data_IF_306746388175
#
_entry.id   IF_306746388175
#
_cell.length_a   1.000
_cell.length_b   1.000
_cell.length_c   1.000
_cell.angle_alpha   90.00
_cell.angle_beta   90.00
_cell.angle_gamma   90.00
#
_symmetry.space_group_name_H-M   'P 1'
#
loop_
_entity.id
_entity.type
_entity.pdbx_description
1 polymer ?
#
# COMPACT_ATOMS: atom_id res chain seq x y z
N UNK A 1 -35.69 37.14 -27.92
CA UNK A 1 -34.81 37.81 -27.63
C UNK A 1 -34.35 37.41 -25.95
N UNK A 2 -35.29 37.71 -25.12
CA UNK A 2 -34.78 37.49 -23.86
C UNK A 2 -34.26 36.23 -23.18
N UNK A 3 -35.04 35.24 -23.45
CA UNK A 3 -34.42 34.01 -23.65
C UNK A 3 -33.00 33.27 -23.79
N UNK A 4 -32.82 33.77 -25.30
CA UNK A 4 -31.17 33.13 -25.90
C UNK A 4 -30.00 33.76 -25.03
N UNK A 5 -30.34 34.67 -24.20
CA UNK A 5 -29.20 35.25 -23.13
C UNK A 5 -29.05 34.72 -21.79
N UNK A 6 -30.08 34.09 -21.50
CA UNK A 6 -29.85 33.32 -20.06
C UNK A 6 -29.14 32.09 -20.83
N UNK A 7 -29.88 31.10 -21.88
CA UNK A 7 -29.15 30.16 -21.94
C UNK A 7 -27.99 30.49 -22.17
N UNK A 8 -27.00 31.51 -22.69
CA UNK A 8 -25.67 31.17 -22.82
C UNK A 8 -25.13 31.68 -21.44
N UNK A 9 -25.90 32.32 -20.46
CA UNK A 9 -24.75 32.45 -19.38
C UNK A 9 -24.98 31.05 -18.19
N UNK A 10 -26.08 30.57 -18.16
CA UNK A 10 -26.33 29.19 -17.46
C UNK A 10 -25.20 28.07 -18.48
N UNK A 11 -25.06 28.28 -19.75
CA UNK A 11 -24.05 27.73 -20.29
C UNK A 11 -22.47 27.49 -19.78
N UNK A 12 -22.36 28.81 -19.94
CA UNK A 12 -21.13 29.89 -19.54
C UNK A 12 -20.52 29.82 -17.88
N UNK A 13 -21.61 29.44 -17.01
CA UNK A 13 -21.47 28.77 -15.56
C UNK A 13 -21.65 27.52 -15.79
N UNK A 14 -22.06 26.71 -16.70
CA UNK A 14 -21.78 25.05 -16.17
C UNK A 14 -20.21 24.66 -16.43
N UNK A 15 -20.22 25.55 -18.08
CA UNK A 15 -18.39 25.40 -18.73
C UNK A 15 -17.33 26.30 -17.38
N UNK A 16 -17.39 26.94 -16.81
CA UNK A 16 -16.82 27.48 -15.66
C UNK A 16 -16.93 26.62 -14.42
N UNK A 17 -17.84 26.21 -14.11
CA UNK A 17 -17.91 24.91 -12.63
C UNK A 17 -16.99 23.62 -13.27
N UNK A 18 -17.55 22.87 -14.60
CA UNK A 18 -16.89 21.46 -14.64
C UNK A 18 -15.50 21.55 -14.19
N UNK A 19 -14.73 22.02 -14.46
CA UNK A 19 -12.94 22.05 -14.19
C UNK A 19 -12.32 21.17 -13.06
N UNK A 20 -13.03 21.53 -12.53
CA UNK A 20 -13.18 21.28 -10.81
C UNK A 20 -13.43 19.98 -9.90
N UNK A 21 -13.92 18.97 -10.68
CA UNK A 21 -14.35 17.76 -10.68
C UNK A 21 -12.62 17.12 -9.96
N UNK A 22 -12.29 17.53 -9.16
CA UNK A 22 -11.12 16.60 -8.53
C UNK A 22 -11.31 14.47 -9.05
N UNK A 23 -10.82 14.47 -10.09
CA UNK A 23 -10.65 13.33 -10.11
C UNK A 23 -9.99 12.67 -8.79
N UNK A 24 -10.44 11.73 -8.19
CA UNK A 24 -10.56 11.17 -7.09
C UNK A 24 -9.35 10.16 -7.49
N UNK A 25 -8.04 10.45 -6.15
CA UNK A 25 -7.05 10.04 -6.83
C UNK A 25 -6.91 8.42 -7.09
N UNK A 26 -6.32 7.96 -7.71
CA UNK A 26 -6.73 6.68 -8.16
C UNK A 26 -5.26 6.22 -8.49
N UNK A 27 -4.95 4.69 -8.16
CA UNK A 27 -3.44 4.38 -8.59
C UNK A 27 -3.94 3.93 -10.16
N UNK A 28 -3.48 4.32 -11.34
CA UNK A 28 -3.73 3.77 -12.34
C UNK A 28 -3.57 2.09 -12.77
N UNK A 29 -2.15 2.03 -12.33
CA UNK A 29 -1.28 0.65 -13.11
C UNK A 29 -0.38 0.74 -12.47
N UNK A 30 0.46 -1.24 -12.71
CA UNK A 30 2.08 -0.98 -12.15
C UNK A 30 2.76 -1.63 -13.11
N UNK A 31 4.07 -1.72 -13.38
CA UNK A 31 4.35 -2.08 -14.22
C UNK A 31 5.92 -2.57 -13.78
N UNK A 32 6.07 -4.10 -13.89
CA UNK A 32 6.95 -4.89 -13.46
C UNK A 32 8.00 -4.29 -13.94
N UNK A 33 9.77 -4.57 -13.59
CA UNK A 33 10.84 -4.35 -14.28
C UNK A 33 11.70 -5.21 -13.58
N UNK A 34 12.01 -5.88 -12.46
CA UNK A 34 12.53 -6.56 -12.47
C UNK A 34 12.49 -7.54 -10.96
N UNK A 35 13.01 -9.00 -11.21
CA UNK A 35 13.00 -9.94 -9.91
C UNK A 35 15.00 -10.37 -9.55
N UNK A 36 15.80 -9.73 -8.40
CA UNK A 36 17.20 -10.31 -8.48
C UNK A 36 16.90 -10.59 -6.75
N UNK A 37 18.04 -11.81 -6.98
CA UNK A 37 18.54 -12.57 -5.59
C UNK A 37 19.64 -11.00 -5.38
N UNK A 38 19.51 -10.95 -3.69
CA UNK A 38 19.82 -9.89 -3.34
C UNK A 38 21.25 -10.78 -2.20
N UNK A 39 21.20 -11.35 -1.67
CA UNK A 39 21.36 -12.78 -1.17
C UNK A 39 20.80 -13.79 -1.14
N UNK A 40 21.45 -14.85 -0.40
CA UNK A 40 20.29 -15.98 0.16
C UNK A 40 19.09 -16.39 0.50
N UNK A 41 19.08 -14.67 1.61
CA UNK A 41 17.42 -14.81 2.28
C UNK A 41 16.93 -13.78 2.05
N UNK A 42 17.46 -12.93 0.59
CA UNK A 42 16.52 -11.74 0.12
C UNK A 42 16.54 -11.74 -1.12
N UNK A 43 15.64 -11.30 -1.77
CA UNK A 43 15.36 -10.72 -2.85
C UNK A 43 14.62 -9.00 -2.98
N UNK A 44 14.48 -8.91 -4.43
CA UNK A 44 14.79 -7.42 -4.33
C UNK A 44 13.56 -7.43 -5.81
N UNK A 45 12.23 -6.71 -5.85
CA UNK A 45 11.36 -6.51 -6.82
C UNK A 45 11.52 -5.09 -7.19
N UNK A 46 11.80 -4.86 -8.01
CA UNK A 46 11.69 -3.69 -8.86
C UNK A 46 10.19 -3.30 -9.83
N UNK A 47 9.36 -2.19 -9.98
CA UNK A 47 8.42 -1.93 -10.49
C UNK A 47 8.24 -0.75 -10.50
N UNK A 48 6.98 -0.01 -11.31
CA UNK A 48 6.79 1.03 -11.21
C UNK A 48 5.50 1.43 -11.10
N UNK A 49 5.14 2.38 -10.14
CA UNK A 49 3.25 2.73 -10.15
C UNK A 49 3.15 4.24 -10.64
N UNK A 50 2.29 3.78 -11.40
CA UNK A 50 1.67 5.13 -11.85
C UNK A 50 0.17 5.57 -10.89
N UNK A 51 0.36 6.59 -11.00
CA UNK A 51 -0.87 7.20 -9.96
C UNK A 51 -0.18 7.51 -8.38
N UNK A 52 0.24 7.45 -7.47
CA UNK A 52 0.96 7.75 -6.75
C UNK A 52 1.77 9.11 -6.65
N UNK A 53 0.81 10.46 -6.56
CA UNK A 53 1.02 11.67 -6.14
C UNK A 53 0.90 12.61 -5.06
N UNK A 54 0.49 11.46 -3.66
CA UNK A 54 0.73 12.08 -2.52
C UNK A 54 1.33 11.21 -1.36
N UNK A 55 1.87 11.61 -0.69
CA UNK A 55 2.12 10.95 0.65
C UNK A 55 1.51 9.94 1.20
N UNK A 56 0.08 10.26 1.26
CA UNK A 56 -0.81 9.30 1.56
C UNK A 56 -1.09 7.97 0.52
N UNK A 57 -0.83 8.17 -0.39
CA UNK A 57 -1.21 7.03 -1.26
C UNK A 57 0.31 6.41 -0.91
N UNK A 58 0.95 6.83 -0.66
CA UNK A 58 2.49 6.03 -0.63
C UNK A 58 2.59 5.25 0.36
N UNK A 59 2.15 6.36 1.65
CA UNK A 59 2.01 5.63 3.04
C UNK A 59 0.87 4.58 2.41
N UNK A 60 -0.33 4.50 2.48
CA UNK A 60 -0.92 3.16 2.19
C UNK A 60 -0.64 2.28 1.36
N UNK A 61 -0.15 2.77 0.27
CA UNK A 61 0.50 1.11 -0.61
C UNK A 61 1.71 0.62 0.47
N UNK A 62 2.21 1.35 1.12
CA UNK A 62 3.62 0.47 1.99
C UNK A 62 2.69 0.05 3.37
N UNK A 63 1.99 0.49 3.99
CA UNK A 63 0.91 0.14 4.87
C UNK A 63 0.17 -1.18 4.64
N UNK A 64 -0.18 -1.40 3.30
CA UNK A 64 -0.99 -2.75 2.94
C UNK A 64 0.02 -3.75 2.42
N UNK A 65 1.34 -3.47 1.81
CA UNK A 65 2.47 -4.21 1.42
C UNK A 65 3.03 -4.69 2.91
N UNK A 66 3.17 -3.69 3.97
CA UNK A 66 3.58 -4.55 4.90
C UNK A 66 2.95 -5.11 6.03
N UNK A 67 1.94 -5.61 5.65
CA UNK A 67 0.42 -6.26 6.63
C UNK A 67 1.59 -8.03 6.47
N UNK A 68 2.14 -8.13 5.41
CA UNK A 68 2.93 -9.31 4.57
C UNK A 68 3.98 -9.32 5.37
N UNK A 69 4.16 -10.07 6.37
CA UNK A 69 5.73 -10.39 6.88
C UNK A 69 6.73 -11.05 6.30
N UNK A 70 6.56 -11.43 5.32
CA UNK A 70 7.58 -11.68 4.36
C UNK A 70 8.12 -10.50 3.40
N UNK A 71 7.63 -9.29 3.12
CA UNK A 71 7.39 -7.71 2.73
C UNK A 71 8.52 -7.13 4.29
N UNK A 72 9.66 -6.96 3.48
CA UNK A 72 10.80 -6.58 4.81
C UNK A 72 11.02 -4.72 4.58
N UNK A 73 10.81 -4.30 3.32
CA UNK A 73 11.20 -2.88 2.78
C UNK A 73 10.71 -2.58 1.68
N UNK A 74 10.09 -1.58 1.70
CA UNK A 74 8.96 -0.77 0.71
C UNK A 74 9.35 0.80 0.30
N UNK A 75 10.44 0.85 -0.60
CA UNK A 75 10.39 2.23 -1.18
C UNK A 75 10.05 3.03 -2.12
N UNK A 76 9.65 4.32 -2.46
CA UNK A 76 9.27 5.09 -3.77
C UNK A 76 10.61 5.66 -3.78
N UNK A 77 10.88 6.02 -5.09
CA UNK A 77 11.60 7.00 -5.76
C UNK A 77 10.83 7.49 -7.03
N UNK A 78 10.46 8.92 -6.54
CA UNK A 78 10.04 9.53 -7.59
C UNK A 78 10.52 9.89 -8.96
N UNK A 79 9.94 9.52 -9.93
CA UNK A 79 10.46 10.02 -11.04
C UNK A 79 9.84 11.15 -12.01
N UNK A 80 10.10 11.30 -13.05
CA UNK A 80 9.53 12.47 -13.97
C UNK A 80 8.43 11.71 -14.88
N UNK A 81 7.25 12.40 -14.89
CA UNK A 81 6.10 12.20 -15.33
C UNK A 81 5.38 10.91 -14.66
N UNK A 82 4.80 11.52 -13.24
CA UNK A 82 4.06 10.92 -12.79
C UNK A 82 3.94 8.90 -11.94
N UNK A 83 5.20 8.97 -12.58
CA UNK A 83 5.90 7.40 -12.65
C UNK A 83 6.92 7.05 -11.26
N UNK A 84 6.15 6.91 -10.44
CA UNK A 84 6.99 6.50 -9.70
C UNK A 84 7.55 5.08 -9.42
N UNK A 85 9.21 5.08 -9.17
CA UNK A 85 9.88 3.68 -9.25
C UNK A 85 10.04 3.22 -7.61
N UNK A 86 9.56 1.68 -7.76
CA UNK A 86 9.14 1.60 -6.77
C UNK A 86 10.12 0.10 -6.12
N UNK A 87 10.21 -0.13 -5.51
CA UNK A 87 11.46 -1.31 -4.84
C UNK A 87 10.87 -1.84 -3.55
N UNK A 88 10.74 -3.25 -3.52
CA UNK A 88 9.82 -3.85 -2.36
C UNK A 88 11.23 -5.10 -2.07
N UNK A 89 12.19 -4.65 -0.45
CA UNK A 89 12.74 -6.15 -0.45
C UNK A 89 12.18 -7.53 0.22
N UNK A 90 11.93 -8.45 0.11
CA UNK A 90 11.63 -10.04 0.04
C UNK A 90 12.11 -10.64 1.05
N UNK A 91 11.80 -11.82 1.68
CA UNK A 91 12.19 -13.03 2.25
C UNK A 91 12.49 -13.66 0.64
N UNK A 92 13.85 -14.75 0.59
CA UNK A 92 14.06 -15.38 -0.72
C UNK A 92 12.80 -16.31 -1.40
N UNK A 93 11.98 -16.94 -0.42
CA UNK A 93 10.84 -18.03 -0.09
C UNK A 93 9.52 -17.33 -1.55
N UNK A 94 9.53 -16.23 -0.98
CA UNK A 94 8.64 -15.19 -2.44
C UNK A 94 9.27 -15.51 -4.01
N UNK A 95 8.42 -15.80 -4.31
CA UNK A 95 8.74 -15.60 -5.95
C UNK A 95 7.72 -14.04 -6.68
N UNK A 96 8.03 -13.58 -7.77
CA UNK A 96 7.67 -12.85 -8.61
C UNK A 96 5.95 -12.67 -8.47
N UNK A 97 5.67 -13.86 -8.71
CA UNK A 97 4.10 -13.85 -8.79
C UNK A 97 3.54 -13.29 -7.69
N UNK A 98 4.07 -13.83 -6.83
CA UNK A 98 3.33 -13.38 -5.32
C UNK A 98 3.32 -11.95 -4.70
N UNK A 99 4.61 -11.80 -5.16
CA UNK A 99 4.95 -9.96 -4.93
C UNK A 99 4.15 -9.16 -5.78
N UNK A 100 3.48 -9.54 -7.27
CA UNK A 100 2.45 -8.77 -7.96
C UNK A 100 1.50 -9.30 -7.51
N UNK A 101 0.89 -10.30 -7.27
CA UNK A 101 -0.41 -10.41 -5.88
C UNK A 101 -0.49 -9.23 -5.31
N UNK A 102 -0.14 -9.27 -4.60
CA UNK A 102 0.26 -8.53 -3.22
C UNK A 102 0.10 -7.12 -3.38
N UNK A 103 1.17 -6.56 -4.42
CA UNK A 103 1.12 -5.50 -4.85
C UNK A 103 -0.30 -4.67 -5.87
N UNK A 104 -0.92 -5.83 -6.94
CA UNK A 104 -2.43 -6.12 -7.33
C UNK A 104 -2.98 -5.53 -6.15
N UNK A 105 -3.61 -6.23 -4.90
CA UNK A 105 -4.32 -6.21 -4.29
C UNK A 105 -3.93 -5.01 -3.18
N UNK A 106 -2.90 -4.15 -2.95
CA UNK A 106 -2.80 -3.53 -2.26
C UNK A 106 -3.48 -2.07 -3.25
N UNK A 107 -3.20 -2.18 -4.99
CA UNK A 107 -3.82 -0.91 -5.37
C UNK A 107 -5.17 -0.86 -5.61
N UNK A 108 -5.87 -2.38 -5.84
CA UNK A 108 -7.36 -2.62 -5.49
C UNK A 108 -8.05 -2.21 -4.38
N UNK A 109 -7.34 -1.92 -3.36
CA UNK A 109 -8.21 -2.20 -2.12
C UNK A 109 -7.98 -0.52 -1.73
N UNK A 110 -6.75 0.09 -2.32
CA UNK A 110 -6.73 1.93 -2.41
C UNK A 110 -8.10 2.49 -3.10
N UNK A 111 -7.87 1.94 -4.63
CA UNK A 111 -8.95 2.25 -5.64
C UNK A 111 -10.21 2.03 -4.65
N UNK A 112 -10.86 1.06 -3.87
CA UNK A 112 -12.14 0.70 -3.87
C UNK A 112 -11.95 1.65 -2.15
N UNK A 113 -11.12 2.19 -1.58
CA UNK A 113 -11.01 3.16 -0.98
C UNK A 113 -10.37 4.10 -0.65
N UNK A 114 -10.44 5.04 -1.46
CA UNK A 114 -9.65 5.69 -1.70
C UNK A 114 -8.90 7.08 -0.42
N UNK A 115 -10.12 7.08 0.75
CA UNK A 115 -10.72 7.73 1.63
C UNK A 115 -10.37 6.45 3.17
N UNK A 116 -9.87 5.24 3.18
CA UNK A 116 -10.08 4.36 4.49
C UNK A 116 -8.64 5.46 4.84
N UNK A 117 -9.10 5.51 6.27
CA UNK A 117 -8.29 5.96 7.31
C UNK A 117 -7.07 5.09 8.19
N UNK A 118 -6.35 5.74 7.08
CA UNK A 118 -4.94 5.56 7.75
C UNK A 118 -4.76 5.80 9.30
N UNK A 119 -5.47 6.41 9.32
CA UNK A 119 -5.65 6.62 11.49
C UNK A 119 -6.43 5.43 11.79
N UNK A 120 -6.75 4.36 11.24
CA UNK A 120 -7.23 3.06 11.88
C UNK A 120 -5.49 2.19 12.57
N UNK A 121 -4.87 2.21 12.13
CA UNK A 121 -3.37 2.21 13.22
C UNK A 121 -3.41 2.70 14.29
N UNK A 122 -3.50 2.14 15.23
CA UNK A 122 -3.40 2.23 16.71
C UNK A 122 -2.42 2.72 16.97
N UNK A 123 -2.32 3.77 17.42
CA UNK A 123 -0.89 5.20 17.88
C UNK A 123 -0.04 4.56 18.37
N UNK A 124 -0.25 3.30 18.86
CA UNK A 124 1.27 2.87 19.50
C UNK A 124 1.93 1.56 18.77
N UNK A 125 1.22 1.55 17.25
CA UNK A 125 1.61 0.55 16.17
C UNK A 125 3.28 1.04 15.80
N UNK A 126 4.27 0.60 15.72
CA UNK A 126 5.94 0.84 15.93
C UNK A 126 5.59 1.61 14.35
N UNK A 127 6.31 3.03 14.03
CA UNK A 127 6.85 3.74 12.71
C UNK A 127 8.14 2.89 12.40
N UNK A 128 8.04 3.76 11.00
CA UNK A 128 9.59 3.15 10.40
C UNK A 128 10.17 4.81 10.97
N UNK A 129 11.28 4.90 11.57
CA UNK A 129 12.12 5.93 11.50
C UNK A 129 12.99 5.92 10.81
N UNK A 130 13.28 6.97 9.50
CA UNK A 130 14.44 7.15 8.95
C UNK A 130 15.87 7.86 9.72
N UNK A 131 16.64 7.04 9.72
CA UNK A 131 17.93 7.92 10.43
C UNK A 131 19.01 8.01 9.88
N UNK A 132 18.82 7.40 7.92
CA UNK A 132 19.89 7.40 7.03
C UNK A 132 20.27 6.39 7.13
N UNK A 133 20.67 5.33 8.24
CA UNK A 133 20.94 3.70 7.98
C UNK A 133 19.86 3.07 7.92
N UNK A 134 19.14 3.02 6.08
CA UNK A 134 17.92 1.82 6.04
C UNK A 134 17.79 0.33 6.68
N UNK A 135 19.87 0.03 6.56
CA UNK A 135 19.65 -1.53 7.13
C UNK A 135 19.01 -1.10 9.00
N UNK A 136 19.74 -0.65 9.43
CA UNK A 136 19.31 -0.40 10.39
C UNK A 136 18.15 -0.25 11.31
N UNK A 137 17.57 0.81 10.45
CA UNK A 137 15.86 1.28 10.76
C UNK A 137 14.99 -0.01 10.64
N UNK A 138 15.21 -0.46 9.43
CA UNK A 138 14.78 -1.77 9.04
C UNK A 138 14.38 -2.67 10.39
N UNK A 139 15.72 -2.99 10.71
CA UNK A 139 16.08 -4.09 11.42
C UNK A 139 15.32 -3.73 13.00
N UNK A 140 15.04 -2.61 12.99
CA UNK A 140 14.99 -1.91 14.51
C UNK A 140 12.91 -1.88 14.36
N UNK A 141 13.09 -1.30 13.33
CA UNK A 141 11.27 -1.08 13.19
C UNK A 141 10.66 -2.81 12.84
N UNK A 142 11.19 -3.75 12.21
CA UNK A 142 11.09 -5.00 12.35
C UNK A 142 10.75 -5.54 13.17
N UNK A 143 12.18 -5.75 14.23
CA UNK A 143 11.65 -6.27 15.68
C UNK A 143 10.70 -5.61 16.52
N UNK A 144 10.64 -4.27 16.28
CA UNK A 144 9.13 -3.70 17.72
C UNK A 144 8.32 -4.09 16.76
N UNK A 145 7.77 -4.44 15.59
CA UNK A 145 6.73 -4.70 14.34
C UNK A 145 6.22 -6.60 15.07
N UNK A 146 7.71 -7.00 15.13
CA UNK A 146 6.89 -8.70 15.68
C UNK A 146 7.17 -8.69 17.38
N UNK A 147 7.19 -7.88 17.60
CA UNK A 147 6.68 -7.51 19.48
C UNK A 147 5.07 -7.28 19.69
N UNK A 148 5.30 -5.71 19.01
CA UNK A 148 3.72 -5.44 18.91
C UNK A 148 2.52 -6.84 18.41
N UNK A 149 3.04 -7.30 17.46
CA UNK A 149 2.17 -8.50 16.77
C UNK A 149 1.54 -9.52 18.16
N UNK A 150 2.99 -9.68 18.96
CA UNK A 150 2.57 -10.49 19.94
C UNK A 150 2.17 -10.20 21.02
N UNK A 151 2.13 -8.80 21.67
CA UNK A 151 1.24 -8.33 22.55
C UNK A 151 0.42 -7.85 22.32
N UNK A 152 -0.17 -7.40 20.76
CA UNK A 152 -1.56 -7.18 20.37
C UNK A 152 -2.17 -7.29 19.34
N UNK A 153 -2.42 -8.98 19.43
CA UNK A 153 -3.20 -9.61 18.51
C UNK A 153 -4.56 -9.50 17.96
N UNK A 154 -5.15 -9.03 19.11
CA UNK A 154 -6.19 -8.23 18.10
C UNK A 154 -6.20 -6.98 17.82
N UNK A 155 -5.48 -5.62 17.84
CA UNK A 155 -5.67 -4.94 17.18
C UNK A 155 -5.05 -5.08 15.56
N UNK A 156 -3.94 -6.28 16.03
CA UNK A 156 -3.36 -6.87 14.91
C UNK A 156 -4.15 -7.26 13.72
N UNK A 157 -5.11 -7.85 14.56
CA UNK A 157 -6.45 -8.67 13.73
C UNK A 157 -7.69 -7.54 12.89
N UNK A 158 -7.68 -6.18 14.03
CA UNK A 158 -8.72 -5.39 13.20
C UNK A 158 -8.25 -5.05 11.86
N UNK A 159 -6.73 -4.67 12.33
CA UNK A 159 -6.05 -4.20 11.07
C UNK A 159 -5.57 -4.81 9.54
N UNK A 160 -5.94 -6.06 10.09
CA UNK A 160 -6.14 -7.52 8.90
C UNK A 160 -7.28 -7.59 9.06
N UNK A 161 -8.23 -7.07 9.43
CA UNK A 161 -9.75 -7.57 8.63
C UNK A 161 -10.45 -6.46 8.02
N UNK A 162 -10.03 -5.73 7.63
CA UNK A 162 -10.57 -4.89 7.21
C UNK A 162 -9.83 -4.87 5.54
N UNK A 163 -9.18 -5.90 5.32
CA UNK A 163 -8.58 -6.38 4.18
C UNK A 163 -9.47 -7.87 3.63
N UNK A 164 -10.05 -8.32 2.89
CA UNK A 164 -10.71 -9.58 2.45
C UNK A 164 -9.26 -10.97 2.92
N UNK A 165 -9.50 -11.58 3.76
CA UNK A 165 -9.04 -12.99 4.64
C UNK A 165 -8.90 -13.93 3.02
N UNK A 166 -7.40 -14.43 2.89
CA UNK A 166 -7.04 -15.49 2.16
C UNK A 166 -6.58 -16.97 3.17
N UNK A 167 -7.41 -18.09 2.16
CA UNK A 167 -7.57 -19.44 3.22
C UNK A 167 -6.68 -19.98 4.09
N UNK A 168 -4.93 -19.65 3.48
CA UNK A 168 -3.97 -20.04 3.96
C UNK A 168 -4.16 -19.91 5.23
N UNK A 169 -4.20 -18.65 5.85
CA UNK A 169 -4.51 -18.73 7.60
C UNK A 169 -5.23 -19.22 8.14
N UNK A 170 -6.26 -19.67 7.81
CA UNK A 170 -7.35 -20.96 8.67
C UNK A 170 -6.32 -22.21 8.50
N UNK A 171 -5.75 -22.69 8.15
CA UNK A 171 -4.70 -23.95 8.18
C UNK A 171 -3.99 -24.19 9.66
N UNK A 172 -3.55 -22.98 9.74
CA UNK A 172 -2.46 -22.73 11.22
C UNK A 172 -2.96 -23.09 12.59
N UNK A 173 -4.60 -21.79 12.37
CA UNK A 173 -5.47 -22.09 13.47
C UNK A 173 -6.22 -23.77 13.85
N UNK A 174 -5.93 -24.27 13.14
CA UNK A 174 -6.83 -25.78 13.21
C UNK A 174 -5.49 -26.64 13.86
N UNK A 175 -4.79 -26.22 13.59
CA UNK A 175 -3.36 -27.41 13.71
C UNK A 175 -2.95 -27.20 15.33
N UNK A 176 -2.94 -25.88 16.09
CA UNK A 176 -2.79 -25.48 17.55
C UNK A 176 -4.37 -26.07 18.48
N UNK A 177 -5.03 -26.20 17.31
CA UNK A 177 -6.40 -26.59 18.20
C UNK A 177 -6.70 -27.94 18.60
N UNK A 178 -5.88 -28.77 17.37
CA UNK A 178 -5.95 -30.28 17.78
C UNK A 178 -4.83 -30.86 18.24
N UNK A 179 -4.11 -29.96 18.81
CA UNK A 179 -2.90 -30.59 19.76
C UNK A 179 -2.93 -29.89 21.28
N UNK A 180 -4.02 -29.65 21.90
CA UNK A 180 -3.93 -29.22 23.08
C UNK A 180 -5.39 -30.52 23.87
#
# INVERSE_FOLDING_TARGET
>A
MKTEKVYFILISLILFFVPFVKTNAQIQSFKYEAFKDYNDNTRIAYFYIDGINSEKEEQFVQNELRKNVEILMFSVYPKTDNLNRCMIKTKSALDETIVKNFINKAINLFNQNPNTDINNIPNNFPKYIDTGNKEYDNKIYKAKKEEWIKNHPEEYNKIKGNGQMSEEDMSTKKIKEQTR
#
